data_IF_008835660228
#
_entry.id   IF_008835660228
#
_cell.length_a   1.000
_cell.length_b   1.000
_cell.length_c   1.000
_cell.angle_alpha   90.00
_cell.angle_beta   90.00
_cell.angle_gamma   90.00
#
_symmetry.space_group_name_H-M   'P 1'
#
loop_
_entity.id
_entity.type
_entity.pdbx_description
1 polymer ?
#
# COMPACT_ATOMS: atom_id res chain seq x y z
N UNK A 1 13.36 -8.14 4.84
CA UNK A 1 12.14 -8.10 3.89
C UNK A 1 11.52 -9.60 4.06
N UNK A 2 10.52 -9.35 4.70
CA UNK A 2 9.17 -10.52 4.36
C UNK A 2 7.63 -10.37 4.54
N UNK A 3 7.22 -11.19 3.57
CA UNK A 3 5.89 -11.01 2.76
C UNK A 3 4.99 -11.85 3.73
N UNK A 4 3.80 -11.30 4.14
CA UNK A 4 2.58 -11.85 4.61
C UNK A 4 1.77 -12.57 3.62
N UNK A 5 1.89 -13.96 3.79
CA UNK A 5 0.68 -14.41 2.79
C UNK A 5 -0.53 -15.04 3.38
N UNK A 6 -1.70 -15.23 2.74
CA UNK A 6 -2.88 -16.03 2.58
C UNK A 6 -3.52 -16.79 1.64
N UNK A 7 -3.73 -18.11 2.17
CA UNK A 7 -4.21 -19.06 1.18
C UNK A 7 -5.78 -18.57 1.12
N UNK A 8 -6.15 -18.41 -0.50
CA UNK A 8 -7.52 -18.24 -0.81
C UNK A 8 -8.00 -19.59 -0.93
N UNK A 9 -9.48 -19.32 -0.49
CA UNK A 9 -9.94 -20.93 0.01
C UNK A 9 -10.89 -21.26 -1.47
N UNK A 10 -10.87 -20.34 -1.83
CA UNK A 10 -11.65 -20.43 -3.28
C UNK A 10 -10.93 -20.92 -4.51
N UNK A 11 -9.67 -20.24 -4.71
CA UNK A 11 -8.56 -20.63 -5.61
C UNK A 11 -7.77 -21.49 -5.09
N UNK A 12 -7.59 -22.16 -3.99
CA UNK A 12 -6.56 -22.85 -2.93
C UNK A 12 -5.26 -22.11 -3.70
N UNK A 13 -5.20 -20.83 -3.98
CA UNK A 13 -3.87 -20.30 -4.00
C UNK A 13 -3.05 -19.50 -2.97
N UNK A 14 -1.81 -19.41 -3.34
CA UNK A 14 -0.98 -17.89 -1.96
C UNK A 14 -0.86 -16.84 -2.16
N UNK A 15 -1.21 -16.13 -1.66
CA UNK A 15 -1.81 -14.38 -2.42
C UNK A 15 -0.63 -13.75 -0.89
N UNK A 16 -0.26 -12.18 -1.65
CA UNK A 16 0.96 -11.89 -0.37
C UNK A 16 -0.31 -10.52 -0.39
N UNK A 17 -0.35 -10.39 0.94
CA UNK A 17 -1.07 -9.01 1.71
C UNK A 17 -0.36 -8.05 2.19
N UNK A 18 0.80 -8.45 3.04
CA UNK A 18 1.57 -7.03 3.59
C UNK A 18 3.43 -7.20 3.32
N UNK A 19 3.91 -6.90 3.01
CA UNK A 19 5.04 -6.77 3.43
C UNK A 19 5.84 -6.31 4.19
N UNK A 20 6.92 -6.84 5.08
CA UNK A 20 7.06 -6.00 6.29
C UNK A 20 8.67 -6.13 6.05
N UNK A 21 9.28 -4.08 6.05
CA UNK A 21 10.36 -3.81 5.98
C UNK A 21 11.50 -3.37 7.29
N UNK A 22 12.33 -4.39 7.45
CA UNK A 22 12.71 -3.80 8.79
C UNK A 22 11.87 -3.64 9.82
N UNK A 23 11.43 -4.68 10.05
CA UNK A 23 10.21 -4.94 11.49
C UNK A 23 8.96 -4.14 11.00
N UNK A 24 8.69 -3.05 9.98
CA UNK A 24 7.14 -2.55 9.68
C UNK A 24 6.61 -3.18 9.14
N UNK A 25 5.48 -3.17 8.60
CA UNK A 25 4.60 -3.46 8.11
C UNK A 25 3.77 -2.24 7.20
N UNK A 26 3.96 -2.41 5.77
CA UNK A 26 3.86 -1.51 4.85
C UNK A 26 2.05 -1.39 4.96
N UNK A 27 1.38 -2.30 5.19
CA UNK A 27 -0.07 -2.23 5.17
C UNK A 27 -0.43 -1.34 6.49
N UNK A 28 -0.06 -1.82 7.74
CA UNK A 28 -0.13 -1.15 8.90
C UNK A 28 0.24 0.82 8.68
N UNK A 29 1.11 0.83 7.96
CA UNK A 29 1.85 2.20 8.12
C UNK A 29 1.32 2.79 6.98
N UNK A 30 0.30 2.54 5.89
CA UNK A 30 -0.29 3.52 4.72
C UNK A 30 -1.86 3.24 5.41
N UNK A 31 -2.30 2.48 6.24
CA UNK A 31 -3.41 2.89 6.93
C UNK A 31 -3.27 3.57 7.81
N UNK A 32 -2.37 4.02 8.48
CA UNK A 32 -2.24 5.17 9.73
C UNK A 32 -1.83 6.40 8.71
N UNK A 33 -1.36 6.33 7.49
CA UNK A 33 -0.77 7.75 6.93
C UNK A 33 -2.44 8.01 6.43
N UNK A 34 -3.53 6.83 6.02
CA UNK A 34 -4.66 7.73 5.34
C UNK A 34 -5.59 7.45 5.95
N UNK A 35 -5.99 7.01 7.67
CA UNK A 35 -7.31 7.13 8.34
C UNK A 35 -7.52 8.25 8.98
N UNK A 36 -6.77 9.18 8.85
CA UNK A 36 -6.62 10.82 9.07
C UNK A 36 -7.32 11.50 7.56
N UNK A 37 -6.72 11.02 6.44
CA UNK A 37 -7.53 11.76 5.61
C UNK A 37 -8.90 11.49 4.93
N UNK A 38 -8.93 10.15 5.34
CA UNK A 38 -10.62 9.50 5.24
C UNK A 38 -11.25 9.63 5.79
N UNK A 39 -10.60 9.97 7.30
CA UNK A 39 -11.89 10.65 8.07
C UNK A 39 -12.34 12.36 7.97
N UNK A 40 -11.61 12.92 7.56
CA UNK A 40 -11.46 14.24 7.23
C UNK A 40 -12.38 14.55 5.78
N UNK A 41 -11.94 13.80 4.93
CA UNK A 41 -11.53 14.54 3.20
C UNK A 41 -12.76 12.97 2.74
N UNK A 42 -13.04 12.25 3.31
CA UNK A 42 -13.94 10.69 2.72
C UNK A 42 -12.96 10.00 1.93
N UNK A 43 -13.12 8.50 1.52
CA UNK A 43 -12.66 7.80 0.97
C UNK A 43 -12.34 7.98 -0.59
N UNK A 44 -13.34 8.54 -0.92
CA UNK A 44 -13.27 9.47 -2.34
C UNK A 44 -11.91 10.24 -2.92
N UNK A 45 -11.98 10.99 -1.70
CA UNK A 45 -10.70 12.14 -1.93
C UNK A 45 -9.11 11.22 -1.77
N UNK A 46 -9.33 10.07 -1.31
CA UNK A 46 -8.01 9.40 -0.83
C UNK A 46 -8.01 8.72 -2.00
N UNK A 47 -9.05 7.99 -2.75
CA UNK A 47 -9.00 7.41 -3.93
C UNK A 47 -8.66 8.49 -5.31
N UNK A 48 -8.58 9.49 -5.04
CA UNK A 48 -8.37 10.34 -6.40
C UNK A 48 -6.90 10.92 -6.38
N UNK A 49 -6.68 11.12 -4.90
CA UNK A 49 -4.97 11.03 -4.44
C UNK A 49 -4.12 9.62 -4.57
N UNK A 50 -4.43 8.62 -4.45
CA UNK A 50 -4.25 7.68 -5.31
C UNK A 50 -3.74 7.51 -6.62
N UNK A 51 -4.99 7.60 -7.14
CA UNK A 51 -4.66 7.57 -8.74
C UNK A 51 -3.86 8.60 -9.44
N UNK A 52 -3.54 9.85 -9.06
CA UNK A 52 -2.67 10.47 -8.95
C UNK A 52 -1.48 10.38 -8.90
N UNK A 53 -1.16 9.96 -7.60
CA UNK A 53 -0.02 9.58 -7.07
C UNK A 53 0.51 7.67 -8.52
N UNK A 54 -0.44 6.92 -8.26
CA UNK A 54 -0.02 6.07 -9.66
C UNK A 54 0.26 6.34 -10.87
N UNK A 55 -0.29 7.97 -11.08
CA UNK A 55 0.02 8.37 -12.10
C UNK A 55 2.05 9.16 -12.85
N UNK A 56 2.22 9.25 -11.48
CA UNK A 56 3.18 9.94 -11.75
C UNK A 56 4.25 9.09 -12.29
N UNK A 57 5.28 9.38 -13.24
CA UNK A 57 6.38 8.70 -13.85
C UNK A 57 7.90 8.21 -12.67
N UNK A 58 7.90 6.86 -12.79
CA UNK A 58 8.98 6.34 -12.44
C UNK A 58 10.61 7.25 -12.19
N UNK A 59 10.92 7.81 -11.46
CA UNK A 59 11.99 8.59 -11.71
C UNK A 59 13.07 7.81 -11.37
N UNK A 60 14.41 8.08 -11.95
CA UNK A 60 15.63 7.11 -11.45
C UNK A 60 16.02 7.98 -11.09
N UNK A 61 16.98 7.79 -9.75
CA UNK A 61 17.81 8.43 -9.34
C UNK A 61 19.27 8.47 -9.94
N UNK A 62 19.56 9.79 -10.67
CA UNK A 62 20.77 9.65 -11.09
C UNK A 62 22.19 9.41 -9.78
N UNK A 63 22.97 8.46 -10.62
CA UNK A 63 24.31 7.78 -10.23
C UNK A 63 25.26 9.25 -9.41
N UNK A 64 25.18 9.40 -8.24
CA UNK A 64 26.27 10.10 -7.57
C UNK A 64 27.59 9.57 -8.10
#
# INVERSE_FOLDING_TARGET
LEFKLRKDNKTDEWEAFDMVAEGISLLSSKQSEWNTKIRQDGILAVAQDLEKLAAEPIRFEAKK
#
